data_IF_662402080099
#
_entry.id   IF_662402080099
#
_cell.length_a   1.000
_cell.length_b   1.000
_cell.length_c   1.000
_cell.angle_alpha   90.00
_cell.angle_beta   90.00
_cell.angle_gamma   90.00
#
_symmetry.space_group_name_H-M   'P 1'
#
loop_
_entity.id
_entity.type
_entity.pdbx_description
1 polymer ?
#
# COMPACT_ATOMS: atom_id res chain seq x y z
N UNK A 1 15.44 -22.69 -10.27
CA UNK A 1 14.98 -21.91 -11.12
C UNK A 1 14.56 -20.95 -10.56
N UNK A 2 15.30 -19.84 -10.49
CA UNK A 2 14.48 -18.21 -10.30
C UNK A 2 13.49 -17.73 -10.92
N UNK A 3 12.42 -17.97 -10.04
CA UNK A 3 11.00 -17.24 -11.09
C UNK A 3 10.86 -15.70 -9.75
N UNK A 4 10.82 -14.78 -11.12
CA UNK A 4 10.70 -13.47 -10.50
C UNK A 4 9.46 -13.39 -10.85
N UNK A 5 8.39 -13.19 -9.75
CA UNK A 5 7.10 -12.42 -9.89
C UNK A 5 6.81 -11.00 -10.47
N UNK A 6 5.85 -11.03 -11.89
CA UNK A 6 6.48 -9.22 -12.13
C UNK A 6 4.58 -8.63 -11.96
N UNK A 7 3.39 -9.37 -12.19
CA UNK A 7 1.98 -9.10 -11.95
C UNK A 7 1.16 -10.20 -11.97
N UNK A 8 0.32 -9.80 -10.42
CA UNK A 8 -0.74 -10.26 -10.03
C UNK A 8 -2.25 -9.66 -10.13
N UNK A 9 -2.88 -10.38 -10.46
CA UNK A 9 -4.51 -10.07 -10.55
C UNK A 9 -5.08 -11.01 -10.09
N UNK A 10 -6.80 -11.17 -10.51
CA UNK A 10 -7.59 -11.48 -10.43
C UNK A 10 -8.82 -11.48 -11.63
N UNK A 11 -9.11 -12.50 -11.74
CA UNK A 11 -10.59 -12.71 -12.82
C UNK A 11 -11.69 -13.15 -11.91
N UNK A 12 -13.04 -12.79 -12.15
CA UNK A 12 -14.01 -12.93 -11.50
C UNK A 12 -14.59 -14.17 -11.88
N UNK A 13 -14.48 -14.37 -13.14
CA UNK A 13 -15.43 -15.17 -13.75
C UNK A 13 -14.72 -16.27 -14.69
N UNK A 14 -14.28 -17.62 -13.90
CA UNK A 14 -14.22 -17.70 -12.91
C UNK A 14 -13.17 -17.39 -11.88
N UNK A 15 -13.87 -17.70 -10.58
CA UNK A 15 -12.89 -16.99 -9.47
C UNK A 15 -11.68 -17.38 -9.45
N UNK A 16 -10.27 -16.18 -9.95
CA UNK A 16 -9.04 -17.01 -10.32
C UNK A 16 -8.11 -15.98 -9.78
N UNK A 17 -7.40 -16.24 -9.13
CA UNK A 17 -5.75 -15.48 -9.35
C UNK A 17 -4.69 -15.59 -10.46
N UNK A 18 -4.31 -14.51 -11.31
CA UNK A 18 -3.47 -14.62 -12.10
C UNK A 18 -2.24 -14.30 -11.88
N UNK A 19 -0.93 -14.88 -11.53
CA UNK A 19 0.27 -14.38 -11.86
C UNK A 19 1.06 -14.22 -12.87
N UNK A 20 1.67 -13.34 -13.42
CA UNK A 20 2.59 -13.06 -14.94
C UNK A 20 3.81 -13.05 -13.99
N UNK A 21 4.93 -14.23 -14.29
CA UNK A 21 6.02 -14.16 -14.28
C UNK A 21 6.92 -14.63 -15.25
N UNK A 22 8.11 -14.22 -14.84
CA UNK A 22 9.62 -14.40 -15.29
C UNK A 22 10.34 -15.67 -15.34
N UNK A 23 10.74 -15.93 -16.21
CA UNK A 23 11.59 -17.03 -15.97
C UNK A 23 13.13 -16.97 -16.39
N UNK A 24 14.18 -16.71 -15.28
CA UNK A 24 14.95 -16.45 -15.52
C UNK A 24 15.89 -17.16 -16.63
N UNK A 25 15.73 -18.66 -17.07
CA UNK A 25 16.15 -19.19 -17.61
C UNK A 25 16.01 -19.04 -19.04
N UNK A 26 14.55 -18.88 -19.27
CA UNK A 26 14.26 -19.12 -20.72
C UNK A 26 13.61 -17.37 -21.01
N UNK A 27 13.80 -16.42 -20.54
CA UNK A 27 13.28 -14.99 -20.64
C UNK A 27 12.39 -14.81 -21.01
N UNK A 28 11.37 -15.74 -21.09
CA UNK A 28 9.65 -15.64 -21.34
C UNK A 28 8.93 -15.24 -20.12
N UNK A 29 8.07 -14.54 -20.52
CA UNK A 29 6.85 -14.30 -19.60
C UNK A 29 6.08 -15.63 -19.45
N UNK A 30 5.73 -15.81 -18.79
CA UNK A 30 4.45 -16.47 -18.43
C UNK A 30 3.22 -16.18 -17.53
N UNK A 31 2.12 -16.59 -18.05
CA UNK A 31 0.97 -16.76 -17.11
C UNK A 31 0.55 -18.13 -16.53
N UNK A 32 0.06 -17.79 -15.01
CA UNK A 32 -0.61 -18.27 -14.46
C UNK A 32 -1.91 -18.67 -13.66
N UNK A 33 -2.91 -19.18 -14.12
CA UNK A 33 -4.03 -19.05 -13.20
C UNK A 33 -4.29 -19.90 -12.38
N UNK A 34 -4.72 -19.68 -11.13
CA UNK A 34 -4.97 -20.05 -10.08
C UNK A 34 -6.33 -20.12 -9.82
N UNK A 35 -6.86 -21.38 -9.90
CA UNK A 35 -8.02 -21.20 -9.02
C UNK A 35 -8.80 -21.14 -7.80
N UNK A 36 -9.41 -20.24 -7.11
CA UNK A 36 -9.87 -19.90 -6.07
C UNK A 36 -11.43 -20.64 -5.87
N UNK A 37 -10.80 -21.65 -5.34
CA UNK A 37 -12.18 -22.74 -5.03
C UNK A 37 -12.79 -22.30 -3.83
N UNK A 38 -13.76 -22.73 -3.32
CA UNK A 38 -14.33 -22.55 -1.84
C UNK A 38 -14.25 -21.51 -1.00
N UNK A 39 -14.29 -20.27 -1.58
CA UNK A 39 -14.69 -19.07 -1.36
C UNK A 39 -15.71 -18.36 -1.29
N UNK A 40 -15.79 -17.45 -0.44
CA UNK A 40 -17.31 -16.75 -0.62
C UNK A 40 -17.78 -15.33 0.15
N UNK A 41 -18.63 -14.69 0.61
CA UNK A 41 -18.44 -13.66 1.38
C UNK A 41 -18.31 -13.46 2.39
N UNK A 42 -18.26 -14.70 2.68
CA UNK A 42 -18.26 -15.11 4.54
C UNK A 42 -16.50 -15.12 4.77
N UNK A 43 -15.92 -15.11 4.28
CA UNK A 43 -14.44 -16.52 3.66
C UNK A 43 -13.33 -14.96 4.58
N UNK A 44 -12.65 -15.34 5.62
CA UNK A 44 -11.24 -15.19 6.11
C UNK A 44 -10.03 -14.65 4.79
N UNK A 45 -10.39 -13.12 4.25
CA UNK A 45 -9.38 -13.12 3.11
C UNK A 45 -7.52 -13.18 3.88
N UNK A 46 -7.70 -13.39 4.68
CA UNK A 46 -6.13 -13.28 4.92
C UNK A 46 -5.88 -14.99 5.58
N UNK A 47 -6.41 -15.42 5.59
CA UNK A 47 -6.51 -17.42 5.87
C UNK A 47 -6.78 -17.73 4.84
N UNK A 48 -7.24 -17.54 3.32
CA UNK A 48 -7.24 -17.68 1.82
C UNK A 48 -5.92 -17.10 1.49
N UNK A 49 -5.56 -16.36 1.84
CA UNK A 49 -4.05 -15.70 1.18
C UNK A 49 -3.44 -16.59 1.56
N UNK A 50 -3.27 -16.85 3.43
CA UNK A 50 -1.89 -18.13 3.48
C UNK A 50 -1.85 -19.37 2.88
N UNK A 51 -3.64 -19.92 3.13
CA UNK A 51 -3.48 -21.34 2.05
C UNK A 51 -3.09 -21.01 0.52
N UNK A 52 -3.60 -20.03 0.06
CA UNK A 52 -2.87 -19.68 -1.13
C UNK A 52 -0.98 -20.11 -1.54
N UNK A 53 -0.47 -19.05 -0.57
CA UNK A 53 0.96 -19.24 -0.59
C UNK A 53 1.44 -20.53 0.35
N UNK A 54 0.84 -21.06 0.93
CA UNK A 54 0.91 -22.33 1.75
C UNK A 54 1.12 -23.40 0.81
N UNK A 55 0.12 -23.50 -0.65
CA UNK A 55 0.00 -24.52 -1.08
C UNK A 55 1.33 -25.05 -2.12
N UNK A 56 1.93 -26.21 -1.91
CA UNK A 56 3.40 -26.83 -2.66
C UNK A 56 2.89 -26.57 -4.32
N UNK A 57 1.95 -26.16 -4.96
CA UNK A 57 1.83 -26.33 -6.30
C UNK A 57 1.99 -25.14 -6.96
N UNK A 58 1.91 -23.78 -5.80
CA UNK A 58 1.97 -22.64 -5.88
C UNK A 58 2.69 -21.97 -5.46
N UNK A 59 3.55 -22.55 -4.43
CA UNK A 59 4.51 -21.60 -3.03
C UNK A 59 6.05 -21.23 -3.99
N UNK A 60 6.67 -22.08 -5.30
CA UNK A 60 7.76 -21.35 -5.95
C UNK A 60 7.07 -20.31 -6.43
N UNK A 61 6.45 -20.46 -7.19
CA UNK A 61 5.96 -18.87 -7.93
C UNK A 61 5.51 -17.17 -7.12
N UNK A 62 4.97 -17.82 -5.84
CA UNK A 62 4.52 -16.76 -4.80
C UNK A 62 5.49 -16.33 -4.11
N UNK A 63 6.74 -16.78 -3.82
CA UNK A 63 8.09 -16.36 -2.76
C UNK A 63 8.33 -15.38 -3.20
N UNK A 64 7.88 -14.45 -4.59
CA UNK A 64 8.61 -12.83 -4.64
C UNK A 64 6.71 -12.14 -4.68
N UNK A 65 6.17 -13.02 -3.99
CA UNK A 65 4.51 -11.99 -4.00
C UNK A 65 4.41 -11.49 -2.40
N UNK A 66 3.81 -10.65 -2.09
CA UNK A 66 3.70 -10.48 -0.51
C UNK A 66 2.82 -10.93 -0.01
N UNK A 67 1.94 -11.07 0.98
CA UNK A 67 0.69 -11.84 1.49
C UNK A 67 -0.56 -10.35 1.50
N UNK A 68 0.26 -9.43 1.58
CA UNK A 68 -0.51 -8.00 1.82
C UNK A 68 -0.92 -7.77 0.73
N UNK A 69 -0.35 -8.42 -0.21
CA UNK A 69 -0.64 -8.45 -2.24
C UNK A 69 -1.97 -9.30 -2.20
N UNK A 70 -1.60 -10.28 -1.81
CA UNK A 70 -2.19 -11.43 -2.16
C UNK A 70 -3.84 -11.61 -1.07
N UNK A 71 -3.54 -10.62 0.33
CA UNK A 71 -5.05 -10.07 0.68
C UNK A 71 -6.23 -9.37 0.23
N UNK A 72 -4.88 -8.33 -0.44
CA UNK A 72 -6.18 -7.19 -1.39
C UNK A 72 -7.02 -7.33 -2.17
N UNK A 73 -6.19 -8.77 -3.13
CA UNK A 73 -6.96 -9.55 -4.29
C UNK A 73 -8.16 -10.10 -3.86
N UNK A 74 -8.05 -10.95 -2.53
CA UNK A 74 -9.06 -11.64 -1.85
C UNK A 74 -10.30 -10.55 -1.46
N UNK A 75 -10.16 -9.75 -1.35
CA UNK A 75 -11.02 -8.62 -0.43
C UNK A 75 -11.72 -8.15 -2.03
N UNK A 76 -11.05 -7.64 -2.71
CA UNK A 76 -11.88 -7.46 -4.24
C UNK A 76 -12.41 -8.68 -4.74
N UNK A 77 -12.21 -9.70 -4.39
CA UNK A 77 -13.33 -10.63 -5.13
C UNK A 77 -14.20 -10.93 -4.08
N UNK A 78 -14.03 -10.85 -3.19
CA UNK A 78 -15.02 -10.83 -1.65
C UNK A 78 -16.17 -9.40 -1.97
N UNK A 79 -15.23 -8.20 -2.28
CA UNK A 79 -16.13 -7.11 -2.58
C UNK A 79 -17.23 -7.27 -4.29
N UNK A 80 -16.62 -8.24 -5.28
CA UNK A 80 -16.96 -8.78 -6.13
C UNK A 80 -18.47 -9.38 -6.00
N UNK A 81 -18.09 -10.58 -5.02
CA UNK A 81 -19.35 -11.34 -4.51
C UNK A 81 -20.50 -10.44 -3.81
N UNK A 82 -20.16 -9.22 -2.92
CA UNK A 82 -20.79 -8.54 -2.48
C UNK A 82 -22.20 -7.51 -3.30
N UNK A 83 -21.78 -7.67 -4.68
CA UNK A 83 -21.97 -6.78 -5.30
C UNK A 83 -21.43 -5.38 -5.42
N UNK A 84 -20.45 -4.97 -4.77
CA UNK A 84 -19.63 -3.70 -5.16
C UNK A 84 -18.92 -3.50 -6.36
N UNK A 85 -19.04 -2.64 -6.78
CA UNK A 85 -18.51 -2.34 -8.07
C UNK A 85 -16.61 -2.32 -7.37
N UNK A 86 -16.24 -2.80 -8.79
CA UNK A 86 -14.28 -2.78 -8.92
C UNK A 86 -14.28 -1.44 -8.52
N UNK A 87 -14.05 -0.05 -9.17
CA UNK A 87 -13.98 1.37 -8.51
C UNK A 87 -14.30 1.52 -7.35
N UNK A 88 -15.66 1.26 -6.88
CA UNK A 88 -15.99 1.69 -5.16
C UNK A 88 -14.88 0.70 -4.47
N UNK A 89 -14.28 -0.20 -4.76
CA UNK A 89 -13.67 -1.87 -3.80
C UNK A 89 -12.23 -1.30 -3.90
N UNK A 90 -11.54 -0.27 -5.13
CA UNK A 90 -10.41 0.10 -5.70
C UNK A 90 -10.23 1.84 -4.51
N UNK A 91 -11.69 2.77 -4.50
CA UNK A 91 -11.16 3.70 -3.93
C UNK A 91 -11.13 3.58 -2.53
N UNK A 92 -11.84 2.66 -1.68
CA UNK A 92 -11.81 2.22 -0.33
C UNK A 92 -10.06 2.02 -0.40
N UNK A 93 -9.42 0.70 -1.14
CA UNK A 93 -8.32 0.90 -0.87
C UNK A 93 -7.54 2.13 -0.98
N UNK A 94 -7.26 2.82 -1.68
CA UNK A 94 -7.17 4.30 -2.29
C UNK A 94 -6.85 4.90 -0.56
N UNK A 95 -8.21 4.89 -0.82
CA UNK A 95 -8.39 5.95 1.18
C UNK A 95 -7.86 5.14 1.67
N UNK A 96 -7.49 4.16 2.45
CA UNK A 96 -7.02 3.31 3.24
C UNK A 96 -5.50 3.60 3.34
N UNK A 97 -4.45 4.02 2.08
CA UNK A 97 -3.44 3.80 1.71
C UNK A 97 -2.65 5.53 1.57
N UNK A 98 -4.19 6.25 1.10
CA UNK A 98 -3.34 8.11 0.96
C UNK A 98 -3.58 8.35 2.94
N UNK A 99 -2.64 8.85 3.46
CA UNK A 99 -3.17 9.76 4.40
C UNK A 99 -3.09 10.80 4.43
N UNK A 100 -4.26 11.32 4.97
CA UNK A 100 -5.00 12.83 4.50
C UNK A 100 -4.10 13.77 5.40
N UNK A 101 -3.41 14.77 4.88
CA UNK A 101 -2.42 15.68 6.03
C UNK A 101 -3.58 16.33 7.17
N UNK A 102 -4.96 16.62 6.83
CA UNK A 102 -5.87 17.12 7.44
C UNK A 102 -6.56 16.91 8.68
N UNK A 103 -6.42 15.29 8.76
CA UNK A 103 -7.20 14.07 9.15
C UNK A 103 -6.51 14.45 10.58
N UNK A 104 -8.00 14.43 11.65
CA UNK A 104 -7.68 14.54 12.90
C UNK A 104 -7.15 13.34 13.81
N UNK A 105 -5.94 12.90 13.55
CA UNK A 105 -4.94 11.58 14.03
C UNK A 105 -5.98 11.47 15.61
N UNK A 106 -5.91 12.35 16.71
CA UNK A 106 -6.03 12.38 18.02
C UNK A 106 -7.62 11.44 18.04
N UNK A 107 -9.11 11.19 16.95
CA UNK A 107 -9.65 10.76 17.56
C UNK A 107 -9.88 9.41 16.35
N UNK A 108 -8.41 8.23 16.28
CA UNK A 108 -8.64 7.22 15.65
C UNK A 108 -8.36 6.25 16.71
N UNK A 109 -8.71 4.80 15.90
CA UNK A 109 -8.53 3.51 17.35
C UNK A 109 -6.41 3.83 17.06
N UNK A 110 -6.46 3.18 17.56
CA UNK A 110 -5.10 2.92 17.83
C UNK A 110 -4.45 1.84 17.34
N UNK A 111 -5.13 0.84 16.79
CA UNK A 111 -4.85 0.20 15.49
C UNK A 111 -5.25 1.06 14.34
N UNK A 112 -5.48 1.83 13.69
CA UNK A 112 -5.57 2.49 12.66
C UNK A 112 -4.54 3.47 12.92
N UNK A 113 -4.45 4.04 13.67
CA UNK A 113 -2.87 4.82 14.00
C UNK A 113 -1.41 4.01 13.94
N UNK A 114 -1.76 2.61 14.55
CA UNK A 114 -0.14 1.83 13.82
C UNK A 114 -0.19 1.54 12.28
N UNK A 115 -1.19 1.67 11.93
CA UNK A 115 -1.55 1.18 10.35
C UNK A 115 -0.83 2.66 9.65
N UNK A 116 -1.78 3.72 9.79
CA UNK A 116 -1.39 4.48 9.37
C UNK A 116 0.10 5.56 9.56
N UNK A 117 0.67 5.16 10.74
CA UNK A 117 2.17 5.28 10.57
C UNK A 117 2.90 4.40 10.02
N UNK A 118 2.79 2.76 10.07
CA UNK A 118 3.55 2.38 9.38
C UNK A 118 3.31 2.72 7.47
N UNK A 119 2.62 3.41 7.07
CA UNK A 119 2.82 3.89 5.33
C UNK A 119 2.91 4.84 5.76
N UNK A 120 3.20 6.07 6.66
CA UNK A 120 4.01 7.31 6.92
C UNK A 120 5.93 6.67 6.63
N UNK A 121 5.52 5.59 7.63
CA UNK A 121 7.29 4.92 7.65
C UNK A 121 7.44 4.43 6.07
N UNK A 122 6.95 3.85 5.65
CA UNK A 122 6.92 3.13 4.32
C UNK A 122 7.29 4.36 3.04
N UNK A 123 6.29 5.47 3.37
CA UNK A 123 6.74 6.71 2.37
C UNK A 123 7.76 7.02 2.72
N UNK A 124 8.18 7.31 3.97
CA UNK A 124 9.37 7.76 4.36
C UNK A 124 10.66 7.87 3.86
N UNK A 125 10.81 5.99 3.97
CA UNK A 125 12.14 5.35 2.93
C UNK A 125 11.81 5.49 1.64
N UNK A 126 11.18 5.21 0.81
CA UNK A 126 10.84 5.65 -0.46
C UNK A 126 11.10 7.08 -0.64
N UNK A 127 10.91 7.96 -0.18
CA UNK A 127 11.65 9.42 -0.49
C UNK A 127 12.40 9.91 0.27
N UNK A 128 13.55 8.91 0.71
CA UNK A 128 14.57 9.33 1.79
C UNK A 128 15.53 9.57 0.59
N UNK A 129 15.59 10.67 0.22
CA UNK A 129 17.28 10.85 -0.51
C UNK A 129 18.28 10.91 0.28
N UNK A 130 19.22 9.66 -0.13
CA UNK A 130 20.36 9.51 0.63
C UNK A 130 21.47 10.71 -0.06
N UNK A 131 22.49 10.85 1.05
CA UNK A 131 23.71 11.79 0.57
C UNK A 131 24.70 11.86 -0.86
N UNK A 132 24.39 10.37 -1.00
CA UNK A 132 24.67 10.06 -2.45
C UNK A 132 24.10 10.03 -3.80
N UNK A 133 22.82 10.45 -3.66
CA UNK A 133 21.95 10.36 -4.79
C UNK A 133 22.67 11.85 -5.32
N UNK A 134 21.85 11.58 -6.79
CA UNK A 134 22.57 12.79 -7.80
C UNK A 134 21.61 14.56 -7.52
N UNK A 135 20.49 13.96 -6.60
CA UNK A 135 19.73 15.05 -6.22
C UNK A 135 19.54 15.64 -5.19
N UNK A 136 20.94 14.89 -4.24
CA UNK A 136 20.80 15.84 -3.10
C UNK A 136 21.42 16.78 -3.19
N UNK A 137 20.89 18.25 -3.12
CA UNK A 137 21.19 19.59 -3.10
C UNK A 137 21.52 19.99 -1.41
N UNK A 138 22.64 20.48 -1.20
CA UNK A 138 22.99 20.84 0.47
C UNK A 138 22.22 22.31 0.16
N UNK A 139 21.94 22.82 1.47
CA UNK A 139 21.53 23.87 1.91
C UNK A 139 20.41 24.46 0.90
N UNK A 140 19.59 23.53 0.47
CA UNK A 140 17.98 24.37 -0.11
C UNK A 140 17.65 25.10 0.78
N UNK A 141 17.71 26.25 0.95
CA UNK A 141 17.30 27.62 1.23
C UNK A 141 15.70 27.52 0.63
N UNK A 142 14.45 26.88 1.66
CA UNK A 142 13.24 27.38 0.92
C UNK A 142 12.76 28.70 1.42
N UNK A 143 12.23 29.85 1.01
CA UNK A 143 11.90 31.00 0.97
C UNK A 143 10.15 30.63 0.92
N UNK A 144 10.07 30.90 2.39
CA UNK A 144 8.84 30.67 2.99
C UNK A 144 8.07 31.85 2.49
N UNK A 145 6.69 31.31 1.89
CA UNK A 145 5.92 32.81 1.04
C UNK A 145 5.44 33.40 2.78
N UNK A 146 5.75 34.72 2.32
CA UNK A 146 5.65 35.81 3.77
C UNK A 146 3.79 35.91 3.36
N UNK A 147 3.10 35.47 2.74
CA UNK A 147 2.11 36.00 1.91
C UNK A 147 0.80 35.22 3.00
N UNK A 148 1.41 34.26 3.81
CA UNK A 148 0.51 33.14 4.18
C UNK A 148 0.51 33.81 5.87
N UNK A 149 -0.45 34.78 6.57
CA UNK A 149 -0.47 35.12 7.36
C UNK A 149 0.37 34.68 8.61
N UNK A 150 1.74 35.55 9.02
CA UNK A 150 2.11 34.92 9.92
C UNK A 150 1.25 35.07 11.08
N UNK A 151 0.73 34.43 11.94
CA UNK A 151 -0.35 34.04 13.28
C UNK A 151 0.72 34.61 14.23
N UNK A 152 0.02 35.76 14.59
CA UNK A 152 0.81 36.48 15.40
C UNK A 152 1.17 35.52 17.05
N UNK A 153 1.97 34.69 16.87
CA UNK A 153 2.57 33.80 18.24
C UNK A 153 2.70 34.94 19.07
N UNK A 154 1.71 33.90 20.15
CA UNK A 154 1.76 35.00 21.73
C UNK A 154 2.75 34.85 21.94
N UNK A 155 3.78 33.96 21.57
CA UNK A 155 5.28 34.11 22.71
C UNK A 155 5.93 35.40 21.77
N UNK A 156 5.54 36.27 21.02
CA UNK A 156 6.66 37.17 20.14
C UNK A 156 6.00 38.73 20.25
N UNK A 157 4.98 38.78 21.88
CA UNK A 157 4.51 39.52 21.97
C UNK A 157 4.78 40.20 23.57
N UNK A 158 5.66 39.36 23.85
CA UNK A 158 6.32 39.51 25.73
C UNK A 158 7.19 40.55 25.71
N UNK A 159 8.51 40.32 24.60
CA UNK A 159 9.95 40.48 24.82
C UNK A 159 10.18 41.96 24.65
N UNK A 160 9.16 42.77 24.62
CA UNK A 160 9.43 44.65 24.40
C UNK A 160 8.64 45.48 25.30
N UNK A 161 8.41 44.97 26.56
CA UNK A 161 8.41 46.11 27.75
C UNK A 161 9.76 45.51 28.87
N UNK A 162 10.60 45.90 28.39
CA UNK A 162 11.47 46.41 30.00
C UNK A 162 11.47 47.63 29.75
N UNK A 163 11.75 48.37 31.51
CA UNK A 163 11.62 49.71 31.79
C UNK A 163 12.35 50.83 31.11
#
# INVERSE_FOLDING_TARGET
>A
MTLIAQKCGICFQPPSIILIYRDSSQDKTRQRIMPVRNFSRFSDCSRAAEQLKNNPRHKAYLEGVSQRQLQKLYTLLRGHLEGQSLAESLEKFRQEETIDPEEDMNKLDDKELAKRKSIMDELFEKNRKKKDDPDFVYNVEVEFPLDEQLESCTWDIESDKQV
#
